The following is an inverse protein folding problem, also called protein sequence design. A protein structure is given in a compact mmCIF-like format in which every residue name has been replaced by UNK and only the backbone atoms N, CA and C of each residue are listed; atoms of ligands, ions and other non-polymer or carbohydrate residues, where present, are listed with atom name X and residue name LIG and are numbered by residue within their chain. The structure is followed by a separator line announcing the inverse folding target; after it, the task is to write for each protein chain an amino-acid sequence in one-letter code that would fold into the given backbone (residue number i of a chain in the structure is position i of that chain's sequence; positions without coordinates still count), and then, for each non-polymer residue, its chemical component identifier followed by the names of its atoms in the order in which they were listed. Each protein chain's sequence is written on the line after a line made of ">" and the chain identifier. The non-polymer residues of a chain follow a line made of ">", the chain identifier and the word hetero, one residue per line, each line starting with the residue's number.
data_IF_608915101354
#
_entry.id   IF_608915101354
#
_cell.length_a   1.000
_cell.length_b   1.000
_cell.length_c   1.000
_cell.angle_alpha   90.00
_cell.angle_beta   90.00
_cell.angle_gamma   90.00
#
_symmetry.space_group_name_H-M   'P 1'
#
loop_
_entity.id
_entity.type
_entity.pdbx_description
1 polymer ?
#
# COMPACT_ATOMS: atom_id res chain seq x y z
N UNK A 1 -19.25 3.01 -4.39
CA UNK A 1 -17.60 3.48 -5.22
C UNK A 1 -16.94 3.10 -4.04
N UNK A 2 -15.60 2.52 -4.51
CA UNK A 2 -14.49 1.49 -3.66
C UNK A 2 -13.16 2.46 -3.15
N UNK A 3 -12.46 2.55 -2.30
CA UNK A 3 -11.13 3.38 -1.97
C UNK A 3 -10.20 2.02 -1.93
N UNK A 4 -9.66 1.78 -3.25
CA UNK A 4 -8.71 0.38 -2.74
C UNK A 4 -7.28 1.28 -2.10
N UNK A 5 -6.80 0.10 -1.27
CA UNK A 5 -5.68 0.22 -0.41
C UNK A 5 -4.73 -0.20 -1.05
N UNK A 6 -3.18 -0.12 -0.89
CA UNK A 6 -2.12 -1.11 -1.36
C UNK A 6 -1.03 -0.93 -0.46
N UNK A 7 -0.72 -1.39 0.18
CA UNK A 7 0.15 -1.15 1.50
C UNK A 7 1.30 -2.36 0.71
N UNK A 8 2.54 -1.99 0.94
CA UNK A 8 3.97 -2.84 0.29
C UNK A 8 4.66 -2.34 0.98
N UNK A 9 6.13 -3.57 1.34
CA UNK A 9 7.26 -2.69 2.22
C UNK A 9 8.43 -2.97 0.25
N UNK A 10 7.91 -3.49 -0.40
CA UNK A 10 8.53 -3.15 -1.95
C UNK A 10 8.32 -1.99 -2.76
N UNK A 11 9.18 -0.50 -1.99
CA UNK A 11 8.96 0.42 -2.34
C UNK A 11 8.69 1.32 -3.88
N UNK A 12 10.05 0.22 -3.96
CA UNK A 12 10.35 0.72 -5.80
C UNK A 12 9.25 0.27 -6.68
N UNK A 13 7.95 -0.48 -6.71
CA UNK A 13 6.92 -0.73 -7.38
C UNK A 13 6.02 0.42 -6.95
N UNK A 14 6.30 1.50 -5.99
CA UNK A 14 4.88 2.51 -6.25
C UNK A 14 5.56 3.60 -7.29
N UNK A 15 6.02 4.00 -7.34
CA UNK A 15 6.81 5.42 -8.85
C UNK A 15 6.24 4.76 -10.46
N UNK A 16 6.51 3.04 -10.56
CA UNK A 16 6.11 2.85 -11.87
C UNK A 16 4.84 2.47 -11.77
N UNK A 17 3.59 2.07 -10.50
CA UNK A 17 2.30 1.96 -10.21
C UNK A 17 1.71 2.94 -10.71
N UNK A 18 2.73 4.48 -9.98
CA UNK A 18 1.83 5.51 -10.33
C UNK A 18 2.29 6.05 -11.75
N UNK A 19 3.17 6.07 -12.38
CA UNK A 19 3.03 6.27 -13.83
C UNK A 19 2.25 5.43 -14.67
N UNK A 20 1.99 4.32 -14.63
CA UNK A 20 1.16 3.39 -15.53
C UNK A 20 -0.23 3.90 -15.10
N UNK A 21 -0.54 4.11 -13.80
CA UNK A 21 -2.06 4.73 -13.56
C UNK A 21 -1.89 5.94 -14.76
N UNK A 22 -0.95 7.28 -14.56
CA UNK A 22 -1.41 8.73 -15.07
C UNK A 22 -1.15 7.87 -16.99
N UNK A 23 -0.34 7.25 -17.42
CA UNK A 23 -0.43 6.85 -18.91
C UNK A 23 -1.95 6.37 -19.33
N UNK A 24 -2.39 5.40 -18.10
CA UNK A 24 -4.01 4.70 -18.68
C UNK A 24 -5.12 6.12 -18.00
N UNK A 25 -4.85 7.23 -18.28
CA UNK A 25 -5.26 8.52 -17.63
C UNK A 25 -6.13 8.33 -16.28
N UNK A 26 -5.77 7.60 -15.15
CA UNK A 26 -5.78 7.55 -14.21
C UNK A 26 -5.18 8.13 -12.89
N UNK A 27 -5.90 9.20 -12.49
CA UNK A 27 -5.42 10.23 -11.67
C UNK A 27 -6.26 10.00 -10.48
N UNK A 28 -5.42 10.99 -9.43
CA UNK A 28 -6.21 11.13 -7.92
C UNK A 28 -5.42 9.51 -7.37
N UNK A 29 -4.39 9.66 -7.11
CA UNK A 29 -4.04 9.02 -5.96
C UNK A 29 -2.85 9.59 -4.87
N UNK A 30 -2.78 8.49 -3.72
CA UNK A 30 -2.15 9.56 -2.33
C UNK A 30 -1.34 8.67 -2.00
N UNK A 31 -0.14 8.44 -1.64
CA UNK A 31 1.42 7.91 -1.36
C UNK A 31 1.32 8.51 0.10
N UNK A 32 1.39 7.52 1.65
CA UNK A 32 1.58 7.77 2.32
C UNK A 32 2.62 7.15 3.05
N UNK A 33 3.97 7.57 3.81
CA UNK A 33 5.13 6.67 3.94
C UNK A 33 4.57 6.33 5.61
N UNK A 34 4.34 5.04 5.99
CA UNK A 34 4.19 4.06 6.92
C UNK A 34 5.24 3.16 7.35
N UNK A 35 5.07 2.66 8.71
CA UNK A 35 5.86 1.82 9.54
C UNK A 35 5.31 0.40 9.55
N UNK A 36 6.40 -0.28 9.54
CA UNK A 36 5.74 -2.13 9.97
C UNK A 36 5.55 -2.08 11.43
N UNK A 37 4.79 -3.21 12.08
CA UNK A 37 4.31 -3.81 13.17
C UNK A 37 5.92 -3.63 13.98
N UNK A 38 6.81 -4.41 13.29
CA UNK A 38 8.27 -4.84 14.44
C UNK A 38 8.82 -3.29 14.36
N UNK A 39 8.78 -2.44 13.75
CA UNK A 39 9.25 -1.12 13.70
C UNK A 39 8.56 -0.38 14.66
N UNK A 40 7.45 -0.24 14.52
CA UNK A 40 6.85 0.34 15.69
C UNK A 40 6.94 -0.22 16.88
N UNK A 41 6.89 -1.27 17.20
CA UNK A 41 7.00 -2.29 18.68
C UNK A 41 8.57 -1.87 19.46
N UNK A 42 9.66 -1.84 18.48
CA UNK A 42 10.96 -1.21 18.75
C UNK A 42 10.89 0.08 19.24
N UNK A 43 10.18 0.77 18.56
CA UNK A 43 10.29 2.46 18.77
C UNK A 43 9.42 2.38 20.26
N UNK A 44 8.66 1.45 20.02
CA UNK A 44 7.73 2.59 21.56
C UNK A 44 8.05 1.83 22.79
N UNK A 45 8.29 2.14 23.77
CA UNK A 45 8.63 1.17 25.03
C UNK A 45 7.65 -0.37 25.36
N UNK A 46 7.30 -0.60 24.53
CA UNK A 46 6.37 -1.61 25.07
C UNK A 46 7.56 -2.72 24.99
N UNK A 47 7.70 -3.82 25.96
CA UNK A 47 8.59 -4.96 26.04
C UNK A 47 7.36 -5.84 24.81
N UNK A 48 8.61 -6.61 23.76
CA UNK A 48 7.95 -7.19 22.98
C UNK A 48 7.96 -8.70 23.45
N UNK A 49 6.71 -9.40 22.78
CA UNK A 49 6.35 -10.83 23.54
C UNK A 49 7.78 -11.61 23.39
N UNK A 50 7.80 -12.36 24.21
CA UNK A 50 9.24 -13.45 24.95
C UNK A 50 9.48 -14.40 23.79
N UNK A 51 8.82 -13.95 22.66
CA UNK A 51 9.09 -15.18 21.62
C UNK A 51 10.28 -14.13 20.64
N UNK A 52 10.16 -12.65 20.86
CA UNK A 52 10.54 -11.65 20.27
C UNK A 52 11.79 -11.44 20.68
N UNK A 53 12.00 -11.70 21.52
CA UNK A 53 13.28 -11.06 22.29
C UNK A 53 14.53 -12.26 21.70
N UNK A 54 14.25 -13.07 21.35
CA UNK A 54 15.45 -14.03 21.20
C UNK A 54 15.55 -13.44 19.42
N UNK A 55 14.86 -13.14 18.51
CA UNK A 55 14.75 -12.48 17.28
C UNK A 55 15.19 -10.91 17.05
N UNK A 56 15.24 -10.22 18.42
CA UNK A 56 15.61 -8.71 18.05
C UNK A 56 17.36 -8.66 17.28
N UNK A 57 18.18 -9.82 17.73
CA UNK A 57 19.26 -9.67 17.16
C UNK A 57 19.52 -9.78 15.54
N UNK A 58 18.04 -10.60 14.65
CA UNK A 58 18.07 -10.92 13.31
C UNK A 58 17.25 -10.00 13.21
N UNK A 59 16.42 -9.62 13.81
CA UNK A 59 15.75 -8.52 13.33
C UNK A 59 16.13 -7.16 12.93
N UNK A 60 16.78 -6.91 12.03
CA UNK A 60 17.47 -5.61 11.30
C UNK A 60 16.32 -4.71 11.47
N UNK A 61 16.10 -3.48 12.40
CA UNK A 61 14.87 -2.60 12.70
C UNK A 61 15.58 -1.34 11.71
N UNK A 62 16.55 -1.07 11.10
CA UNK A 62 17.14 -0.18 10.03
C UNK A 62 16.30 -0.32 8.53
N UNK A 63 15.45 0.25 8.28
CA UNK A 63 14.63 0.97 7.02
C UNK A 63 14.05 0.11 6.23
N UNK A 64 12.83 -0.86 7.69
CA UNK A 64 11.47 -1.03 6.54
C UNK A 64 10.78 0.02 6.31
N UNK A 65 10.88 0.56 5.47
CA UNK A 65 9.89 1.47 4.96
C UNK A 65 8.72 1.44 4.46
N UNK A 66 7.66 1.61 4.49
CA UNK A 66 6.39 0.92 4.08
C UNK A 66 5.71 1.93 3.16
N UNK A 67 4.95 1.48 1.86
CA UNK A 67 4.49 2.54 1.54
C UNK A 67 2.40 2.50 1.63
N UNK A 68 1.86 3.28 1.75
CA UNK A 68 0.42 2.97 1.41
C UNK A 68 0.26 3.78 0.28
N UNK A 69 -0.33 3.13 -0.70
CA UNK A 69 -1.24 4.20 -1.95
C UNK A 69 -2.63 3.71 -1.45
N UNK A 70 -3.65 5.16 -1.90
CA UNK A 70 -4.96 5.12 -1.72
C UNK A 70 -5.37 5.57 -3.08
N UNK A 71 -6.13 5.05 -3.70
CA UNK A 71 -6.66 5.65 -4.78
C UNK A 71 -8.22 5.42 -4.74
N UNK A 72 -9.30 6.13 -5.29
CA UNK A 72 -10.56 6.09 -5.14
C UNK A 72 -11.43 5.89 -6.87
N UNK A 73 -11.11 4.43 -7.18
CA UNK A 73 -11.51 4.34 -8.73
C UNK A 73 -12.74 5.05 -9.19
N UNK A 74 -13.46 5.75 -10.51
CA UNK A 74 -14.78 6.00 -10.49
C UNK A 74 -15.56 5.07 -10.58
N UNK A 75 -15.36 3.96 -11.30
CA UNK A 75 -16.41 2.21 -11.60
C UNK A 75 -15.70 1.50 -11.26
N UNK A 76 -16.11 0.51 -11.19
CA UNK A 76 -15.59 -1.15 -11.32
C UNK A 76 -14.49 -1.71 -12.36
N UNK A 77 -14.50 -0.55 -13.91
CA UNK A 77 -13.79 -0.72 -14.55
C UNK A 77 -12.21 -0.10 -14.31
N UNK A 78 -11.80 1.14 -13.62
CA UNK A 78 -10.98 1.75 -13.38
C UNK A 78 -10.32 0.61 -11.95
N UNK A 79 -11.62 0.53 -11.35
CA UNK A 79 -10.96 -0.41 -10.11
C UNK A 79 -10.09 -1.58 -10.70
N UNK A 80 -10.46 -2.31 -11.69
CA UNK A 80 -10.09 -3.28 -12.20
C UNK A 80 -8.59 -3.32 -12.67
N UNK A 81 -8.73 -1.75 -13.23
CA UNK A 81 -7.24 -2.29 -14.31
C UNK A 81 -6.63 -1.66 -13.20
N UNK A 82 -7.19 -0.72 -11.75
CA UNK A 82 -5.51 -0.19 -10.80
C UNK A 82 -5.72 -1.85 -10.53
N UNK A 83 -6.13 -2.74 -10.35
CA UNK A 83 -5.55 -3.44 -9.38
C UNK A 83 -4.73 -4.32 -10.48
N UNK A 84 -5.21 -4.73 -11.74
CA UNK A 84 -3.89 -5.16 -12.81
C UNK A 84 -2.68 -4.30 -12.87
N UNK A 85 -2.75 -3.21 -12.41
CA UNK A 85 -1.65 -1.55 -12.54
C UNK A 85 -0.59 -2.33 -11.54
N UNK A 86 -1.27 -2.54 -10.47
CA UNK A 86 -0.85 -3.29 -9.32
C UNK A 86 -0.07 -4.33 -9.01
N UNK A 87 -0.35 -5.42 -9.97
CA UNK A 87 -0.23 -6.88 -9.80
C UNK A 87 1.20 -6.74 -11.51
N UNK A 88 0.66 -6.01 -12.18
CA UNK A 88 1.98 -5.65 -13.42
C UNK A 88 3.48 -5.31 -12.70
N UNK A 89 3.37 -4.36 -11.90
CA UNK A 89 4.34 -3.57 -11.01
C UNK A 89 4.56 -4.40 -9.32
N UNK A 90 3.96 -4.67 -8.75
CA UNK A 90 4.11 -5.18 -7.15
C UNK A 90 4.01 -7.20 -7.49
N UNK A 91 4.02 -7.25 -8.79
CA UNK A 91 3.96 -8.65 -8.73
C UNK A 91 2.49 -10.06 -8.14
N UNK A 92 3.04 -11.09 -7.76
CA UNK A 92 2.01 -11.39 -6.77
C UNK A 92 1.52 -11.59 -5.24
N UNK A 93 0.72 -11.32 -4.72
CA UNK A 93 0.28 -11.02 -3.22
C UNK A 93 0.38 -11.58 -2.52
N UNK A 94 0.27 -13.45 -2.84
CA UNK A 94 -0.19 -14.50 -2.35
C UNK A 94 1.16 -14.89 -1.46
N UNK A 95 2.12 -14.31 -1.26
CA UNK A 95 3.38 -14.55 -0.79
C UNK A 95 3.55 -13.40 0.35
N UNK A 96 4.79 -14.38 1.70
CA UNK A 96 4.84 -13.55 2.57
C UNK A 96 5.37 -12.10 1.91
N UNK A 97 5.36 -11.47 2.54
CA UNK A 97 6.03 -9.71 2.59
C UNK A 97 5.55 -9.19 0.82
N UNK A 98 4.86 -9.83 0.27
CA UNK A 98 5.05 -9.04 -1.09
C UNK A 98 3.43 -7.76 -0.86
N UNK A 99 3.20 -7.55 0.18
CA UNK A 99 2.28 -6.58 0.44
C UNK A 99 0.62 -6.89 0.64
N UNK A 100 -0.61 -5.88 1.41
CA UNK A 100 -1.38 -6.49 0.92
C UNK A 100 -2.32 -5.53 0.02
N UNK A 101 -3.38 -6.06 -0.10
CA UNK A 101 -4.62 -4.79 -0.93
C UNK A 101 -6.06 -5.08 -0.70
N UNK A 102 -6.90 -3.96 -0.54
CA UNK A 102 -8.01 -4.18 -0.05
C UNK A 102 -8.77 -3.27 -0.18
N UNK A 103 -10.29 -3.21 -0.39
CA UNK A 103 -10.96 -2.28 -0.70
C UNK A 103 -12.09 -1.65 0.39
N UNK A 104 -12.31 -0.67 0.54
CA UNK A 104 -12.98 0.27 1.72
C UNK A 104 -14.10 0.46 0.65
N UNK A 105 -15.60 0.59 1.30
CA UNK A 105 -16.53 1.27 0.54
C UNK A 105 -16.80 2.30 1.14
N UNK A 106 -17.28 3.63 0.10
CA UNK A 106 -17.46 4.95 0.28
C UNK A 106 -18.38 5.27 -0.20
N UNK A 107 -19.08 5.92 0.84
CA UNK A 107 -20.60 6.73 0.88
C UNK A 107 -20.50 7.60 0.30
N UNK A 108 -19.33 8.54 0.29
CA UNK A 108 -19.33 9.87 -0.12
C UNK A 108 -18.23 10.10 0.14
N UNK A 109 -17.55 11.06 -1.51
CA UNK A 109 -16.70 11.73 -1.31
C UNK A 109 -16.89 13.27 -2.25
N UNK A 110 -16.18 13.80 -1.82
CA UNK A 110 -15.59 15.54 -2.67
C UNK A 110 -14.27 15.27 -3.24
N UNK A 111 -14.38 16.68 -4.41
CA UNK A 111 -13.08 16.79 -4.94
C UNK A 111 -12.57 16.00 -5.80
N UNK A 112 -13.51 14.77 -6.15
CA UNK A 112 -12.83 13.92 -7.42
C UNK A 112 -13.68 14.54 -8.45
N UNK A 113 -13.00 15.07 -9.47
CA UNK A 113 -13.64 15.42 -10.56
C UNK A 113 -14.36 14.50 -11.42
N UNK A 114 -15.66 15.02 -12.15
CA UNK A 114 -16.52 14.48 -13.24
C UNK A 114 -16.03 14.38 -14.42
N UNK A 115 -14.57 15.24 -14.73
CA UNK A 115 -14.32 15.37 -16.17
C UNK A 115 -12.62 14.94 -16.55
N UNK A 116 -11.94 13.96 -16.40
CA UNK A 116 -11.98 14.07 -18.34
C UNK A 116 -10.99 13.02 -18.51
#
# INVERSE_FOLDING_TARGET
>A
MQMLVFITKQTECINPILADLLNRNISGATVIDCEGMLKAINESSIDPPPVFGSLRHFINPGQETVKMLMIIPRDDERLALVKQIIHEHAGRLDRPNTGIMFEIPVMNVEGVSKKS
#
